data_IF_166351530543
#
_entry.id   IF_166351530543
#
_cell.length_a   1.000
_cell.length_b   1.000
_cell.length_c   1.000
_cell.angle_alpha   90.00
_cell.angle_beta   90.00
_cell.angle_gamma   90.00
#
_symmetry.space_group_name_H-M   'P 1'
#
loop_
_entity.id
_entity.type
_entity.pdbx_description
1 polymer ?
#
# COMPACT_ATOMS: atom_id res chain seq x y z
N UNK A 1 -17.22 -18.72 -0.77
CA UNK A 1 -15.86 -17.68 0.24
C UNK A 1 -15.62 -17.04 -1.41
N UNK A 2 -15.59 -16.02 -1.48
CA UNK A 2 -15.25 -15.07 -2.49
C UNK A 2 -13.96 -14.47 -1.80
N UNK A 3 -12.57 -13.89 -3.16
CA UNK A 3 -11.71 -12.75 -2.42
C UNK A 3 -12.04 -11.61 -1.21
N UNK A 4 -13.40 -11.08 -2.28
CA UNK A 4 -13.97 -9.70 -1.37
C UNK A 4 -14.36 -9.83 -0.13
N UNK A 5 -14.66 -11.32 0.54
CA UNK A 5 -14.94 -11.53 2.06
C UNK A 5 -14.22 -11.72 2.76
N UNK A 6 -13.02 -11.59 2.76
CA UNK A 6 -11.11 -11.47 2.87
C UNK A 6 -10.32 -10.70 3.15
N UNK A 7 -10.79 -9.84 1.73
CA UNK A 7 -9.35 -8.74 1.62
C UNK A 7 -9.62 -7.49 2.88
N UNK A 8 -8.91 -7.09 2.98
CA UNK A 8 -8.59 -6.04 3.41
C UNK A 8 -9.36 -5.08 2.47
N UNK A 9 -10.24 -3.71 3.13
CA UNK A 9 -10.86 -2.97 1.64
C UNK A 9 -10.11 -1.85 1.73
N UNK A 10 -10.08 -1.11 3.08
CA UNK A 10 -8.91 0.20 3.38
C UNK A 10 -7.42 -0.05 3.36
N UNK A 11 -6.33 0.03 2.61
CA UNK A 11 -5.26 -0.23 2.28
C UNK A 11 -4.55 1.02 2.32
N UNK A 12 -3.49 0.83 3.15
CA UNK A 12 -2.60 2.15 3.07
C UNK A 12 -1.50 1.28 1.41
N UNK A 13 -1.90 2.91 0.60
CA UNK A 13 -1.03 2.89 -0.55
C UNK A 13 0.55 4.23 -0.36
N UNK A 14 1.33 3.24 -1.74
CA UNK A 14 2.32 4.48 -1.72
C UNK A 14 2.55 5.01 -3.18
N UNK A 15 3.34 5.91 -3.20
CA UNK A 15 3.53 6.81 -4.78
C UNK A 15 4.93 6.18 -5.47
N UNK A 16 4.63 6.26 -6.86
CA UNK A 16 6.22 5.93 -6.70
C UNK A 16 7.28 6.66 -6.96
N UNK A 17 6.84 7.97 -6.76
CA UNK A 17 7.91 9.05 -6.55
C UNK A 17 7.70 9.80 -5.03
N UNK A 18 7.46 8.62 -3.88
CA UNK A 18 7.42 8.61 -2.69
C UNK A 18 8.90 7.96 -2.18
N UNK A 19 9.54 9.10 -1.32
CA UNK A 19 10.67 8.39 -1.26
C UNK A 19 10.87 7.45 -0.13
N UNK A 20 12.36 6.02 -0.40
CA UNK A 20 11.98 4.87 0.46
C UNK A 20 12.09 5.47 2.05
N UNK A 21 12.55 6.45 2.51
CA UNK A 21 12.83 6.68 4.18
C UNK A 21 11.04 6.95 4.74
N UNK A 22 10.54 7.85 3.44
CA UNK A 22 8.42 8.11 3.76
C UNK A 22 8.34 6.69 3.78
N UNK A 23 8.28 5.69 3.10
CA UNK A 23 7.66 4.06 2.80
C UNK A 23 8.45 3.16 3.30
N UNK A 24 9.56 3.52 4.06
CA UNK A 24 10.07 2.82 5.53
C UNK A 24 9.21 3.14 6.73
N UNK A 25 9.24 4.35 6.91
CA UNK A 25 8.46 5.15 8.02
C UNK A 25 6.69 4.61 8.08
N UNK A 26 6.38 4.34 7.05
CA UNK A 26 4.74 4.43 6.81
C UNK A 26 4.57 3.02 6.88
N UNK A 27 5.39 1.74 6.53
CA UNK A 27 5.18 0.57 7.12
C UNK A 27 5.29 -0.07 7.83
N UNK A 28 6.20 0.71 8.99
CA UNK A 28 6.64 0.29 10.47
C UNK A 28 5.13 1.14 11.27
N UNK A 29 4.76 1.86 10.83
CA UNK A 29 3.93 2.71 11.90
C UNK A 29 2.24 2.15 11.37
N UNK A 30 2.68 1.71 10.11
CA UNK A 30 0.88 0.55 10.12
C UNK A 30 0.97 -0.70 9.84
N UNK A 31 1.98 -1.17 10.59
CA UNK A 31 2.58 -2.46 10.74
C UNK A 31 2.68 -3.70 9.49
N UNK A 32 3.10 -2.92 8.47
CA UNK A 32 2.93 -3.82 7.21
C UNK A 32 4.05 -4.10 6.48
N UNK A 33 3.83 -5.57 5.55
CA UNK A 33 5.61 -5.87 5.10
C UNK A 33 5.60 -4.94 3.53
N UNK A 34 4.03 -4.40 3.05
CA UNK A 34 3.94 -4.17 1.67
C UNK A 34 3.11 -3.56 1.62
N UNK A 35 3.14 -2.73 0.22
CA UNK A 35 1.52 -1.46 0.25
C UNK A 35 1.70 -1.54 -0.71
N UNK A 36 0.04 -1.27 -1.72
CA UNK A 36 0.45 -0.93 -3.49
C UNK A 36 0.74 0.04 -3.70
N UNK A 37 1.59 0.34 -4.92
CA UNK A 37 2.12 1.40 -5.66
C UNK A 37 1.42 2.03 -6.54
N UNK A 38 0.63 3.27 -6.34
CA UNK A 38 -0.50 4.23 -6.96
C UNK A 38 0.14 4.80 -7.55
N UNK A 39 0.14 5.35 -8.77
CA UNK A 39 0.23 6.29 -9.54
C UNK A 39 -1.54 6.84 -10.19
N UNK A 40 -2.17 7.84 -9.43
CA UNK A 40 -3.05 8.27 -8.75
C UNK A 40 -4.16 7.15 -8.76
N UNK A 41 -5.27 6.93 -9.57
CA UNK A 41 -6.34 5.72 -9.08
C UNK A 41 -5.35 4.35 -10.00
N UNK A 42 -4.24 4.24 -10.18
CA UNK A 42 -4.01 2.74 -10.70
C UNK A 42 -2.97 2.45 -10.35
N UNK A 43 -2.79 0.84 -9.96
CA UNK A 43 -1.80 0.21 -9.84
C UNK A 43 -0.79 -0.12 -10.36
N UNK A 44 0.45 0.15 -10.26
CA UNK A 44 1.79 0.49 -11.13
C UNK A 44 2.94 -0.45 -10.23
N UNK A 45 2.85 -1.12 -9.22
CA UNK A 45 3.71 -2.17 -8.39
C UNK A 45 3.39 -2.58 -6.94
#
# INVERSE_FOLDING_TARGET
>A
MKVKDLMTRNVVSVKPDESLGDVVVKFMENKISGAPVLDDEKVVG
#
